data_IF_398868647210
#
_entry.id   IF_398868647210
#
_cell.length_a   1.000
_cell.length_b   1.000
_cell.length_c   1.000
_cell.angle_alpha   90.00
_cell.angle_beta   90.00
_cell.angle_gamma   90.00
#
_symmetry.space_group_name_H-M   'P 1'
#
loop_
_entity.id
_entity.type
_entity.pdbx_description
1 polymer ?
#
# COMPACT_ATOMS: atom_id res chain seq x y z
N UNK A 1 -4.83 14.06 11.00
CA UNK A 1 -4.65 13.75 9.39
C UNK A 1 -4.84 14.65 8.95
N UNK A 2 -3.74 14.79 8.12
CA UNK A 2 -3.67 16.03 7.07
C UNK A 2 -3.59 15.40 5.57
N UNK A 3 -3.86 14.46 5.70
CA UNK A 3 -4.27 13.89 3.94
C UNK A 3 -5.22 14.80 3.56
N UNK A 4 -5.03 14.87 1.95
CA UNK A 4 -6.07 15.27 1.70
C UNK A 4 -7.72 14.89 1.04
N UNK A 5 -7.76 13.80 1.41
CA UNK A 5 -9.31 12.83 0.91
C UNK A 5 -10.01 13.00 1.59
N UNK A 6 -11.03 13.42 1.20
CA UNK A 6 -12.51 13.43 1.91
C UNK A 6 -12.60 11.84 1.93
N UNK A 7 -12.78 11.02 1.66
CA UNK A 7 -13.45 9.51 1.86
C UNK A 7 -12.53 8.57 2.50
N UNK A 8 -10.70 8.79 2.24
CA UNK A 8 -9.69 7.91 2.65
C UNK A 8 -8.97 8.82 3.75
N UNK A 9 -8.82 8.34 4.63
CA UNK A 9 -8.04 8.60 6.07
C UNK A 9 -6.80 7.55 5.86
N UNK A 10 -5.48 7.80 6.54
CA UNK A 10 -4.47 7.46 6.98
C UNK A 10 -3.69 7.31 7.91
N UNK A 11 -2.94 6.00 8.33
CA UNK A 11 -2.54 6.56 9.83
C UNK A 11 -0.92 5.80 9.47
N UNK A 12 -0.21 6.63 9.93
CA UNK A 12 1.20 5.68 9.59
C UNK A 12 1.62 5.45 10.98
N UNK A 13 1.67 3.86 11.16
CA UNK A 13 1.62 3.34 12.05
C UNK A 13 3.25 3.21 12.34
N UNK A 14 4.14 2.88 11.23
CA UNK A 14 5.92 2.65 11.54
C UNK A 14 6.42 3.11 10.44
N UNK A 15 7.51 3.68 10.82
CA UNK A 15 8.54 4.08 9.53
C UNK A 15 10.05 3.14 9.77
N UNK A 16 10.96 2.44 9.09
CA UNK A 16 12.19 2.39 9.36
C UNK A 16 12.97 2.37 8.55
N UNK A 17 14.04 3.75 8.84
CA UNK A 17 14.78 3.91 7.44
C UNK A 17 15.77 3.30 7.50
N UNK A 18 16.40 2.41 8.34
CA UNK A 18 17.54 1.32 8.31
C UNK A 18 17.40 0.27 7.06
N UNK A 19 15.36 -0.19 7.41
CA UNK A 19 15.54 -1.16 6.46
C UNK A 19 14.77 -0.61 5.06
N UNK A 20 13.96 0.66 5.16
CA UNK A 20 13.21 1.27 4.50
C UNK A 20 12.21 0.64 4.19
N UNK A 21 11.45 0.82 5.10
CA UNK A 21 10.24 0.40 4.90
C UNK A 21 8.97 1.19 6.02
N UNK A 22 8.07 0.97 5.64
CA UNK A 22 6.77 1.73 6.51
C UNK A 22 5.54 1.12 6.63
N UNK A 23 4.63 0.89 7.61
CA UNK A 23 3.27 0.30 8.04
C UNK A 23 2.33 1.71 7.91
N UNK A 24 1.65 1.07 7.14
CA UNK A 24 0.24 2.50 7.22
C UNK A 24 -0.85 2.18 7.01
N UNK A 25 -1.80 2.43 7.79
CA UNK A 25 -3.07 1.79 7.51
C UNK A 25 -4.38 3.18 6.87
N UNK A 26 -4.98 2.77 5.96
CA UNK A 26 -6.13 3.18 5.39
C UNK A 26 -7.23 2.53 5.59
N UNK A 27 -8.28 3.59 5.66
CA UNK A 27 -9.31 3.49 6.27
C UNK A 27 -10.36 4.35 5.67
N UNK A 28 -11.57 3.63 5.15
CA UNK A 28 -12.75 4.51 4.21
C UNK A 28 -12.64 4.21 3.22
N UNK A 29 -13.04 4.97 2.40
CA UNK A 29 -13.46 4.59 1.05
C UNK A 29 -12.23 5.07 -0.39
N UNK A 30 -11.51 4.59 -1.05
CA UNK A 30 -10.49 4.52 -1.91
C UNK A 30 -11.40 5.09 -2.67
N UNK A 31 -10.91 6.31 -3.59
CA UNK A 31 -12.00 6.89 -4.39
C UNK A 31 -10.98 7.64 -5.85
N UNK A 32 -10.32 6.83 -6.67
CA UNK A 32 -9.49 7.49 -7.63
C UNK A 32 -10.83 8.00 -8.87
N UNK A 33 -11.68 7.85 -9.00
CA UNK A 33 -12.34 8.66 -9.87
C UNK A 33 -13.00 9.96 -9.46
N UNK A 34 -13.19 9.77 -8.10
CA UNK A 34 -13.58 11.54 -7.86
C UNK A 34 -12.84 12.04 -7.05
N UNK A 35 -11.80 11.20 -5.91
CA UNK A 35 -11.56 12.07 -5.23
C UNK A 35 -9.50 11.65 -5.18
N UNK A 36 -9.15 11.39 -6.42
CA UNK A 36 -7.70 11.09 -7.16
C UNK A 36 -6.94 10.74 -5.89
N UNK A 37 -7.73 9.65 -5.08
CA UNK A 37 -6.48 9.47 -3.57
C UNK A 37 -5.71 8.23 -3.72
N UNK A 38 -5.17 8.01 -5.00
CA UNK A 38 -4.10 7.46 -5.44
C UNK A 38 -3.29 8.69 -5.77
N UNK A 39 -3.49 9.45 -6.35
CA UNK A 39 -2.36 10.84 -6.57
C UNK A 39 -2.26 11.22 -5.78
N UNK A 40 -3.25 11.67 -4.74
CA UNK A 40 -2.78 12.20 -3.56
C UNK A 40 -1.92 11.00 -2.48
N UNK A 41 -2.50 10.16 -2.26
CA UNK A 41 -1.68 9.38 -1.66
C UNK A 41 -0.04 8.85 -2.28
N UNK A 42 0.54 8.91 -3.47
CA UNK A 42 1.45 8.56 -4.22
C UNK A 42 2.26 9.92 -3.76
N UNK A 43 1.61 11.51 -3.84
CA UNK A 43 2.26 12.38 -4.02
C UNK A 43 2.46 12.96 -2.67
N UNK A 44 1.33 12.94 -1.57
CA UNK A 44 1.43 13.59 -0.43
C UNK A 44 2.62 12.65 0.85
N UNK A 45 2.16 11.32 0.47
CA UNK A 45 2.95 10.60 1.30
C UNK A 45 3.93 9.42 0.54
N UNK A 46 3.72 8.49 -0.57
CA UNK A 46 4.81 8.02 -1.17
C UNK A 46 6.44 8.73 -1.80
N UNK A 47 6.08 10.10 -2.01
CA UNK A 47 7.17 10.70 -2.43
C UNK A 47 7.78 10.95 -1.70
N UNK A 48 6.88 11.72 -0.50
CA UNK A 48 7.52 12.24 0.14
C UNK A 48 8.57 11.05 1.28
N UNK A 49 7.82 9.66 1.13
CA UNK A 49 8.80 8.86 2.24
C UNK A 49 10.27 8.48 1.28
N UNK A 50 9.70 8.21 -0.10
CA UNK A 50 10.33 7.57 -0.82
C UNK A 50 12.03 8.67 -0.87
N UNK A 51 11.80 10.34 -0.21
CA UNK A 51 12.97 10.71 -0.45
C UNK A 51 13.76 10.74 0.87
N UNK A 52 13.26 10.13 1.57
CA UNK A 52 13.76 9.45 2.99
C UNK A 52 13.99 8.28 2.36
N UNK A 53 14.63 7.61 1.49
CA UNK A 53 14.73 6.37 1.31
C UNK A 53 13.56 4.84 1.15
N UNK A 54 12.27 5.03 2.07
CA UNK A 54 11.67 3.90 2.37
C UNK A 54 11.24 3.39 0.72
N UNK A 55 11.38 2.65 0.48
CA UNK A 55 11.04 1.67 -0.72
C UNK A 55 9.96 0.64 -0.64
N UNK A 56 9.63 0.22 0.63
CA UNK A 56 8.70 -1.69 0.88
C UNK A 56 7.69 -0.45 1.44
N UNK A 57 6.58 -0.48 1.04
CA UNK A 57 4.84 0.26 1.90
C UNK A 57 3.96 -1.35 1.91
N UNK A 58 3.99 -1.48 3.16
CA UNK A 58 2.92 -1.84 3.85
C UNK A 58 1.37 -0.77 4.11
N UNK A 59 0.52 -1.92 3.16
CA UNK A 59 -0.62 -0.86 3.81
C UNK A 59 -1.80 -2.01 4.33
N UNK A 60 -2.27 -1.26 5.26
CA UNK A 60 -3.22 -2.51 5.91
C UNK A 60 -4.63 -1.90 5.40
N UNK A 61 -5.00 -2.48 4.61
CA UNK A 61 -6.54 -2.35 4.18
C UNK A 61 -7.84 -2.75 4.58
N UNK A 62 -7.78 -3.09 5.83
CA UNK A 62 -9.15 -4.11 6.48
C UNK A 62 -9.98 -3.33 6.21
N UNK A 63 -10.30 -2.19 6.52
CA UNK A 63 -11.17 -1.22 6.86
C UNK A 63 -11.46 0.03 5.60
N UNK A 64 -11.02 -1.04 4.09
CA UNK A 64 -11.31 0.09 3.12
C UNK A 64 -12.17 -0.87 2.53
N UNK A 65 -13.69 -0.10 2.41
CA UNK A 65 -14.84 -0.98 2.19
C UNK A 65 -15.03 -0.69 0.52
N UNK A 66 -14.71 0.29 -0.08
CA UNK A 66 -14.99 0.22 -0.91
C UNK A 66 -13.95 0.60 -2.27
N UNK A 67 -13.56 0.49 -3.32
CA UNK A 67 -12.86 1.03 -4.53
C UNK A 67 -13.54 1.61 -5.32
N UNK A 68 -13.04 2.94 -6.21
CA UNK A 68 -13.26 3.21 -7.75
C UNK A 68 -12.37 3.65 -7.75
N UNK A 69 -11.62 2.81 -9.27
CA UNK A 69 -10.75 3.10 -9.89
C UNK A 69 -10.44 4.25 -11.12
N UNK A 70 -9.89 5.20 -11.49
CA UNK A 70 -9.95 5.52 -12.69
C UNK A 70 -8.93 4.61 -13.65
N UNK A 71 -7.51 5.73 -13.70
CA UNK A 71 -6.38 4.81 -14.74
C UNK A 71 -5.34 4.56 -13.72
N UNK A 72 -4.61 3.72 -14.05
CA UNK A 72 -3.56 2.75 -13.73
C UNK A 72 -2.02 3.92 -13.48
N UNK A 73 -2.15 4.66 -13.61
CA UNK A 73 -1.15 5.77 -13.95
C UNK A 73 0.15 5.31 -13.19
N UNK A 74 -0.93 6.53 -12.09
CA UNK A 74 -0.13 6.64 -10.58
C UNK A 74 0.60 5.56 -10.22
N UNK A 75 -0.25 4.10 -10.09
CA UNK A 75 -0.08 2.70 -9.64
C UNK A 75 1.26 2.52 -10.76
N UNK A 76 1.26 2.35 -12.20
CA UNK A 76 2.53 2.10 -12.36
C UNK A 76 4.07 3.02 -11.96
N UNK A 77 3.66 4.61 -11.90
CA UNK A 77 4.62 5.33 -11.52
C UNK A 77 5.33 4.89 -10.58
N UNK A 78 4.61 4.79 -9.24
CA UNK A 78 5.18 4.12 -7.91
C UNK A 78 5.60 2.96 -8.13
N UNK A 79 4.79 1.95 -9.02
CA UNK A 79 5.86 0.51 -9.07
C UNK A 79 7.14 0.63 -9.74
N UNK A 80 7.35 1.15 -10.63
CA UNK A 80 8.27 2.09 -11.45
C UNK A 80 9.88 2.17 -10.27
N UNK A 81 9.06 3.06 -9.64
CA UNK A 81 9.50 3.72 -8.39
C UNK A 81 10.37 3.20 -7.73
N UNK A 82 9.69 2.12 -6.62
CA UNK A 82 9.76 1.76 -5.79
C UNK A 82 10.71 -0.03 -6.26
N UNK A 83 10.52 0.05 -7.83
CA UNK A 83 11.06 -1.41 -8.37
C UNK A 83 12.23 -1.15 -8.95
N UNK A 84 12.90 0.18 -8.97
CA UNK A 84 14.57 0.84 -9.34
C UNK A 84 14.82 0.73 -8.49
N UNK A 85 14.51 0.71 -7.01
CA UNK A 85 14.96 0.49 -5.41
C UNK A 85 15.26 -0.67 -4.82
N UNK A 86 14.75 -1.85 -5.20
CA UNK A 86 14.46 -2.86 -5.05
C UNK A 86 13.74 -3.35 -4.46
N UNK A 87 12.58 -2.44 -4.30
CA UNK A 87 11.56 -2.21 -3.27
C UNK A 87 10.18 -2.75 -4.03
N UNK A 88 9.53 -2.99 -2.86
CA UNK A 88 7.87 -3.61 -3.26
C UNK A 88 6.32 -2.81 -2.52
N UNK A 89 5.18 -2.66 -3.12
CA UNK A 89 4.08 -2.09 -2.61
C UNK A 89 3.08 -3.33 -1.78
N UNK A 90 2.85 -3.59 -0.71
CA UNK A 90 1.79 -4.44 -0.14
C UNK A 90 0.75 -4.20 0.22
N UNK A 91 -0.65 -4.71 0.02
CA UNK A 91 -1.89 -4.45 0.58
C UNK A 91 -1.98 -5.38 1.14
N UNK A 92 -2.03 -5.43 2.60
CA UNK A 92 -2.72 -6.43 3.31
C UNK A 92 -4.27 -6.30 3.79
N UNK A 93 -4.91 -7.80 3.46
CA UNK A 93 -6.39 -7.82 4.52
C UNK A 93 -7.44 -6.91 3.51
N UNK A 94 -7.09 -6.25 2.29
CA UNK A 94 -7.92 -5.82 1.79
C UNK A 94 -9.22 -6.93 1.78
N UNK A 95 -11.04 -6.24 1.74
CA UNK A 95 -12.20 -7.38 2.48
C UNK A 95 -12.27 -7.64 0.61
N UNK A 96 -12.69 -8.99 0.99
CA UNK A 96 -12.94 -9.63 -0.86
C UNK A 96 -13.96 -8.72 -1.72
N UNK A 97 -14.75 -8.77 -1.57
CA UNK A 97 -15.81 -7.13 -2.25
C UNK A 97 -14.98 -6.33 -2.65
N UNK A 98 -14.33 -5.53 -1.95
CA UNK A 98 -13.18 -4.50 -2.41
C UNK A 98 -12.13 -4.59 -3.42
N UNK A 99 -11.47 -6.49 -3.11
CA UNK A 99 -10.51 -6.68 -3.69
C UNK A 99 -10.75 -7.48 -5.26
N UNK A 100 -12.36 -7.73 -5.55
CA UNK A 100 -12.89 -8.34 -7.04
C UNK A 100 -12.52 -6.47 -7.54
N UNK A 101 -12.95 -5.77 -6.88
CA UNK A 101 -12.59 -4.18 -8.09
C UNK A 101 -11.53 -4.12 -8.57
N UNK A 102 -10.49 -4.41 -7.15
CA UNK A 102 -8.92 -3.78 -7.17
C UNK A 102 -8.50 -5.03 -8.33
N UNK A 103 -8.66 -6.15 -8.76
CA UNK A 103 -8.23 -7.32 -9.37
C UNK A 103 -9.21 -7.12 -10.69
N UNK A 104 -10.11 -6.42 -10.82
CA UNK A 104 -10.79 -6.38 -12.08
C UNK A 104 -10.18 -5.53 -12.81
N UNK A 105 -9.42 -4.01 -12.13
CA UNK A 105 -8.53 -2.91 -12.91
C UNK A 105 -7.38 -3.68 -12.72
N UNK A 106 -6.62 -4.97 -12.54
CA UNK A 106 -5.10 -5.50 -12.70
C UNK A 106 -4.18 -4.72 -11.91
N UNK A 107 -4.49 -4.03 -10.96
CA UNK A 107 -3.72 -3.57 -10.31
C UNK A 107 -3.13 -4.10 -9.45
N UNK A 108 -3.19 -5.48 -8.94
CA UNK A 108 -2.62 -6.57 -8.05
C UNK A 108 -1.00 -6.58 -8.41
N UNK A 109 -1.12 -6.12 -9.77
CA UNK A 109 0.46 -6.12 -10.95
C UNK A 109 1.45 -5.03 -10.24
N UNK A 110 0.61 -3.80 -9.47
CA UNK A 110 1.26 -2.81 -9.24
C UNK A 110 1.46 -2.63 -7.64
N UNK A 111 0.76 -3.40 -7.09
CA UNK A 111 0.87 -3.26 -5.47
C UNK A 111 -0.52 -4.56 -4.90
N UNK A 112 0.60 -5.53 -4.71
CA UNK A 112 0.53 -6.76 -4.20
C UNK A 112 -0.75 -7.13 -2.94
N UNK A 113 -1.51 -8.05 -3.55
CA UNK A 113 -2.53 -8.33 -2.58
C UNK A 113 -2.11 -9.34 -1.44
N UNK A 114 -2.06 -9.56 -0.22
CA UNK A 114 -1.13 -10.61 0.83
C UNK A 114 -2.65 -10.57 1.81
N UNK A 115 -2.72 -11.70 2.18
CA UNK A 115 -3.50 -11.75 3.71
C UNK A 115 -2.48 -12.20 4.93
N UNK A 116 -2.67 -11.39 5.68
CA UNK A 116 -2.12 -11.58 7.26
C UNK A 116 -3.22 -11.26 7.87
N UNK A 117 -4.16 -12.33 8.84
CA UNK A 117 -5.23 -11.31 9.59
C UNK A 117 -4.49 -11.59 11.21
N UNK A 118 -3.84 -11.94 11.57
CA UNK A 118 -3.15 -11.67 12.66
C UNK A 118 -1.87 -10.37 12.60
N UNK A 119 -1.95 -9.69 11.09
CA UNK A 119 -1.13 -8.82 11.76
C UNK A 119 -0.46 -8.10 12.50
N UNK A 120 -1.60 -7.42 13.53
CA UNK A 120 -1.67 -6.66 15.16
C UNK A 120 -0.62 -7.64 15.73
N UNK A 121 -0.27 -8.99 15.66
CA UNK A 121 0.29 -9.61 17.31
C UNK A 121 1.70 -9.42 16.52
N UNK A 122 2.12 -8.74 15.85
CA UNK A 122 3.50 -8.69 15.32
C UNK A 122 4.19 -7.51 15.29
N UNK A 123 5.31 -7.48 15.94
CA UNK A 123 5.63 -6.12 15.91
C UNK A 123 6.58 -5.88 14.41
N UNK A 124 6.50 -4.22 14.56
CA UNK A 124 6.65 -4.06 12.89
C UNK A 124 7.96 -5.12 12.17
N UNK A 125 8.82 -5.14 12.71
CA UNK A 125 10.09 -5.40 12.05
C UNK A 125 9.69 -7.04 12.00
N UNK A 126 8.98 -7.59 12.44
CA UNK A 126 8.42 -9.23 12.20
C UNK A 126 7.47 -9.10 11.41
N UNK A 127 6.47 -8.18 11.60
CA UNK A 127 5.75 -8.19 10.49
C UNK A 127 6.66 -7.99 8.88
N UNK A 128 7.10 -6.68 8.92
CA UNK A 128 8.53 -6.87 7.27
C UNK A 128 8.99 -8.79 6.93
N UNK A 129 9.71 -8.29 8.25
CA UNK A 129 10.18 -10.35 7.96
C UNK A 129 9.26 -10.85 7.41
N UNK A 130 7.87 -11.62 7.91
CA UNK A 130 7.13 -11.98 7.62
C UNK A 130 6.49 -11.60 6.30
N UNK A 131 6.31 -10.59 5.61
CA UNK A 131 5.93 -10.30 4.49
C UNK A 131 7.25 -10.08 3.36
N UNK A 132 8.01 -10.04 3.49
CA UNK A 132 9.52 -10.18 2.68
C UNK A 132 9.68 -11.51 2.97
N UNK A 133 9.46 -12.32 3.35
CA UNK A 133 10.19 -13.79 3.28
C UNK A 133 8.96 -14.50 2.47
N UNK A 134 7.75 -14.20 2.60
CA UNK A 134 6.98 -14.60 1.62
C UNK A 134 6.67 -14.08 0.52
N UNK A 135 7.36 -12.69 0.00
CA UNK A 135 7.26 -12.10 -1.24
C UNK A 135 8.77 -13.13 -2.07
N UNK A 136 9.53 -13.12 -1.44
CA UNK A 136 11.21 -14.21 -1.91
C UNK A 136 10.28 -15.23 -2.16
N UNK A 137 9.28 -15.99 -1.54
CA UNK A 137 8.76 -17.50 -1.65
C UNK A 137 8.24 -17.33 -3.20
N UNK A 138 7.57 -16.34 -3.09
CA UNK A 138 6.22 -16.28 -4.42
C UNK A 138 7.37 -15.87 -5.55
N UNK A 139 8.79 -15.57 -5.72
CA UNK A 139 9.29 -15.11 -7.04
C UNK A 139 10.22 -16.47 -7.28
N UNK A 140 10.35 -17.33 -6.44
CA UNK A 140 11.45 -18.36 -6.33
C UNK A 140 10.94 -19.81 -7.08
#
# INVERSE_FOLDING_TARGET
DDFGSKTLYLKIIYVDYELHFCVIELIGEWNDAIENDIMMLKREIGDELMKKGISKFIFIAENVLNFHSSDNEYYREWYDEVSDEEGWIIILNMPAATQQDFIKKKLPYYMELMELPEWRSYKPYHLFTKIDTELRQRIS
#
